data_IF_794159617888
#
_entry.id   IF_794159617888
#
_cell.length_a   1.000
_cell.length_b   1.000
_cell.length_c   1.000
_cell.angle_alpha   90.00
_cell.angle_beta   90.00
_cell.angle_gamma   90.00
#
_symmetry.space_group_name_H-M   'P 1'
#
loop_
_entity.id
_entity.type
_entity.pdbx_description
1 polymer ?
#
# COMPACT_ATOMS: atom_id res chain seq x y z
N UNK A 1 1.65 -5.85 -0.61
CA UNK A 1 0.67 -5.62 -0.07
C UNK A 1 0.05 -4.42 -1.57
N UNK A 2 -1.22 -5.13 -2.13
CA UNK A 2 -1.91 -4.32 -2.75
C UNK A 2 -2.72 -2.97 -2.78
N UNK A 3 -2.82 -2.18 -3.31
CA UNK A 3 -3.52 -0.74 -3.59
C UNK A 3 -3.65 -0.56 -4.68
N UNK A 4 -5.27 0.30 -4.59
CA UNK A 4 -6.23 1.40 -5.52
C UNK A 4 -6.36 2.51 -5.19
N UNK A 5 -5.37 3.32 -5.89
CA UNK A 5 -5.58 5.01 -5.44
C UNK A 5 -7.18 5.48 -5.08
N UNK A 6 -8.02 4.79 -5.26
CA UNK A 6 -9.59 5.10 -5.01
C UNK A 6 -10.18 4.68 -3.48
N UNK A 7 -9.34 3.47 -3.09
CA UNK A 7 -9.51 3.11 -1.26
C UNK A 7 -8.71 3.96 -0.78
N UNK A 8 -9.66 4.06 0.81
CA UNK A 8 -9.01 4.85 1.58
C UNK A 8 -9.18 4.57 3.36
N UNK A 9 -8.32 4.47 4.14
CA UNK A 9 -9.34 4.01 5.56
C UNK A 9 -7.71 4.82 6.46
N UNK A 10 -8.71 5.47 7.20
CA UNK A 10 -7.92 6.21 8.89
C UNK A 10 -7.86 4.75 9.70
N UNK A 11 -8.14 3.53 9.22
CA UNK A 11 -7.81 2.36 10.26
C UNK A 11 -7.69 1.17 8.99
N UNK A 12 -6.25 1.30 8.28
CA UNK A 12 -6.14 0.23 7.29
C UNK A 12 -5.80 -0.83 7.94
N UNK A 13 -6.23 -2.23 6.84
CA UNK A 13 -6.51 -3.40 7.54
C UNK A 13 -5.62 -4.16 6.61
N UNK A 14 -5.42 -5.19 6.77
CA UNK A 14 -4.84 -6.13 5.73
C UNK A 14 -5.98 -6.52 4.62
N UNK A 15 -5.74 -6.75 3.16
CA UNK A 15 -6.88 -7.03 2.34
C UNK A 15 -7.93 -5.78 1.99
N UNK A 16 -7.75 -4.81 2.75
CA UNK A 16 -8.69 -3.42 2.29
C UNK A 16 -8.60 -3.04 1.26
N UNK A 17 -6.91 -3.02 0.64
CA UNK A 17 -6.77 -2.49 -1.18
C UNK A 17 -6.54 -0.84 -1.13
N UNK A 18 -6.45 0.02 0.65
CA UNK A 18 -5.71 1.19 0.40
C UNK A 18 -4.69 1.35 0.41
N UNK A 19 -4.29 2.52 -0.03
CA UNK A 19 -3.03 3.08 -0.03
C UNK A 19 -2.31 2.98 1.46
N UNK A 20 -3.29 3.38 2.62
CA UNK A 20 -2.33 3.59 3.28
C UNK A 20 -2.27 2.01 4.77
N UNK A 21 -2.82 0.99 3.76
CA UNK A 21 -2.24 -0.29 4.33
C UNK A 21 -0.84 -0.59 3.31
N UNK A 22 -1.16 0.03 2.24
CA UNK A 22 0.17 -0.10 1.60
C UNK A 22 1.59 0.58 2.38
N UNK A 23 1.51 1.53 2.55
CA UNK A 23 2.04 2.20 3.32
C UNK A 23 2.75 1.52 4.46
N UNK A 24 1.92 1.08 5.02
CA UNK A 24 1.68 0.32 6.51
C UNK A 24 3.19 -0.95 6.42
N UNK A 25 2.99 -1.80 5.23
CA UNK A 25 3.39 -2.36 4.83
C UNK A 25 4.97 -2.46 4.24
N UNK A 26 4.81 -1.33 3.57
CA UNK A 26 6.57 -0.70 2.82
C UNK A 26 7.15 -0.35 3.66
N UNK A 27 6.62 0.55 4.81
CA UNK A 27 7.58 0.87 5.72
C UNK A 27 7.72 0.06 6.59
N UNK A 28 7.43 -0.99 7.07
CA UNK A 28 7.79 -2.07 7.73
C UNK A 28 8.88 -2.86 7.14
N UNK A 29 8.69 -3.16 5.96
CA UNK A 29 9.61 -3.35 4.95
C UNK A 29 11.11 -2.91 4.82
N UNK A 30 10.91 -1.90 4.39
CA UNK A 30 11.64 -0.31 3.93
C UNK A 30 12.95 -0.80 5.74
N UNK A 31 12.44 -0.54 6.58
CA UNK A 31 13.09 -0.30 7.82
C UNK A 31 13.35 -2.06 8.33
N UNK A 32 13.15 -3.00 8.15
CA UNK A 32 13.11 -4.29 8.36
C UNK A 32 14.86 -4.42 7.34
N UNK A 33 14.76 -3.80 5.79
CA UNK A 33 15.96 -3.97 5.24
C UNK A 33 17.29 -3.41 5.88
N UNK A 34 16.81 -2.10 6.20
CA UNK A 34 17.83 -0.88 6.88
C UNK A 34 18.52 -1.80 8.15
N UNK A 35 17.55 -2.54 8.92
CA UNK A 35 18.24 -3.34 9.83
C UNK A 35 19.16 -4.51 10.32
N UNK A 36 19.24 -4.97 8.60
CA UNK A 36 20.08 -6.34 8.02
C UNK A 36 20.81 -5.66 7.32
N UNK A 37 22.04 -5.06 7.33
CA UNK A 37 23.25 -4.88 6.57
C UNK A 37 23.82 -5.93 5.97
N UNK A 38 23.81 -7.24 6.57
CA UNK A 38 23.62 -8.35 5.71
C UNK A 38 23.35 -8.95 4.45
N UNK A 39 22.60 -8.09 3.98
CA UNK A 39 21.16 -8.40 3.05
C UNK A 39 21.85 -7.81 1.86
N UNK A 40 22.58 -8.05 1.24
CA UNK A 40 23.32 -8.07 -0.02
C UNK A 40 22.74 -6.94 -1.56
N UNK A 41 21.26 -7.35 -1.49
CA UNK A 41 20.52 -7.34 -2.38
C UNK A 41 18.98 -7.26 -2.20
N UNK A 42 17.84 -6.41 -1.95
CA UNK A 42 16.43 -6.71 -2.31
C UNK A 42 15.65 -6.01 -3.37
N UNK A 43 14.92 -6.87 -3.62
CA UNK A 43 13.88 -5.88 -4.76
C UNK A 43 12.42 -6.03 -4.47
N UNK A 44 12.10 -4.35 -4.64
CA UNK A 44 10.55 -4.49 -4.74
C UNK A 44 9.70 -4.96 -5.20
N UNK A 45 8.74 -5.67 -5.31
CA UNK A 45 7.60 -6.29 -6.20
C UNK A 45 6.16 -5.38 -5.94
N UNK A 46 5.92 -4.49 -6.65
CA UNK A 46 6.77 -4.26 -8.25
C UNK A 46 6.59 -2.59 -8.21
N UNK A 47 7.54 -2.07 -8.85
CA UNK A 47 7.49 -0.69 -9.30
C UNK A 47 6.10 -0.06 -10.06
N UNK A 48 5.84 -1.16 -10.63
CA UNK A 48 4.19 -0.19 -11.45
C UNK A 48 3.23 -1.54 -11.10
N UNK A 49 2.07 -1.05 -11.32
CA UNK A 49 0.75 -2.10 -11.59
C UNK A 49 0.90 -2.94 -13.14
N UNK A 50 0.49 -4.25 -12.96
CA UNK A 50 0.75 -4.59 -14.49
C UNK A 50 -0.53 -5.48 -14.66
N UNK A 51 -1.30 -6.05 -16.15
CA UNK A 51 -2.12 -6.48 -16.44
C UNK A 51 -1.77 -8.13 -16.28
N UNK A 52 -2.85 -8.90 -15.63
CA UNK A 52 -2.83 -9.83 -14.78
C UNK A 52 -3.94 -10.85 -15.27
N UNK A 53 -4.34 -11.31 -16.58
CA UNK A 53 -5.36 -11.54 -17.08
C UNK A 53 -6.21 -12.69 -15.89
N UNK A 54 -5.70 -13.86 -15.49
CA UNK A 54 -6.06 -14.63 -14.55
C UNK A 54 -6.57 -14.83 -13.19
N UNK A 55 -6.28 -12.73 -12.90
CA UNK A 55 -6.20 -12.43 -11.41
C UNK A 55 -7.59 -11.76 -11.11
N UNK A 56 -8.10 -12.50 -9.92
CA UNK A 56 -9.29 -11.99 -9.48
C UNK A 56 -9.61 -11.81 -8.11
N UNK A 57 -8.34 -11.25 -7.44
CA UNK A 57 -8.07 -11.53 -5.63
C UNK A 57 -8.86 -10.71 -5.40
N UNK A 58 -10.03 -9.82 -5.85
CA UNK A 58 -10.67 -8.04 -5.52
C UNK A 58 -9.61 -7.34 -5.66
N UNK A 59 -9.62 -6.38 -5.86
CA UNK A 59 -9.71 -4.51 -6.49
C UNK A 59 -10.10 -4.64 -7.87
N UNK A 60 -8.84 -4.65 -8.82
CA UNK A 60 -9.28 -4.99 -10.34
C UNK A 60 -9.36 -6.02 -11.01
N UNK A 61 -10.18 -6.53 -11.33
CA UNK A 61 -10.05 -7.48 -12.02
C UNK A 61 -8.69 -7.47 -13.87
N UNK A 62 -8.35 -8.54 -13.83
CA UNK A 62 -7.14 -8.75 -14.47
C UNK A 62 -5.74 -7.68 -14.32
N UNK A 63 -5.76 -7.06 -12.80
CA UNK A 63 -4.62 -6.72 -12.93
C UNK A 63 -4.22 -6.35 -11.38
N UNK A 64 -2.89 -6.85 -11.57
CA UNK A 64 -1.74 -6.87 -9.98
C UNK A 64 -2.25 -5.48 -9.77
N UNK A 65 -2.28 -5.11 -8.46
CA UNK A 65 -2.26 -3.68 -7.55
C UNK A 65 -1.19 -3.32 -6.65
N UNK A 66 0.09 -4.37 -6.80
CA UNK A 66 0.89 -4.36 -5.84
C UNK A 66 1.94 -3.28 -6.39
N UNK A 67 1.62 -2.53 -7.29
CA UNK A 67 2.84 -1.26 -7.44
C UNK A 67 2.76 -0.05 -6.92
N UNK A 68 3.96 0.20 -6.65
CA UNK A 68 4.31 1.34 -6.11
C UNK A 68 4.14 2.63 -6.86
N UNK A 69 3.06 2.53 -8.34
CA UNK A 69 3.02 3.18 -9.24
C UNK A 69 1.78 2.69 -10.52
N UNK A 70 0.76 3.31 -10.26
CA UNK A 70 -0.45 2.74 -11.29
C UNK A 70 0.07 2.02 -12.55
N UNK A 71 -0.63 1.22 -13.35
CA UNK A 71 -0.40 0.58 -14.33
C UNK A 71 -0.16 2.02 -15.91
N UNK A 72 -1.07 3.02 -15.69
CA UNK A 72 -1.28 4.32 -16.93
C UNK A 72 0.16 4.97 -16.39
N UNK A 73 1.22 4.35 -15.35
CA UNK A 73 2.49 5.49 -15.31
C UNK A 73 2.04 7.33 -14.13
N UNK A 74 0.31 7.22 -14.35
CA UNK A 74 0.25 8.36 -13.65
C UNK A 74 0.35 8.94 -12.17
N UNK A 75 -0.06 8.22 -11.36
CA UNK A 75 -0.22 8.09 -10.12
C UNK A 75 1.33 7.42 -9.68
N UNK A 76 1.86 8.12 -8.23
CA UNK A 76 2.69 7.71 -7.48
C UNK A 76 1.96 7.31 -6.54
N UNK A 77 1.82 6.36 -6.10
CA UNK A 77 1.14 5.78 -4.62
C UNK A 77 1.97 6.37 -3.56
N UNK A 78 1.53 6.51 -2.22
CA UNK A 78 2.14 7.04 -1.42
C UNK A 78 3.58 6.30 -1.03
N UNK A 79 2.95 4.94 -0.62
CA UNK A 79 4.23 4.04 -0.94
C UNK A 79 5.14 4.03 -1.73
N UNK A 80 5.27 4.64 -2.81
CA UNK A 80 6.20 4.62 -3.90
C UNK A 80 7.85 6.23 -2.97
N UNK A 81 6.83 7.17 -1.91
CA UNK A 81 8.12 7.78 -1.16
C UNK A 81 8.29 7.52 -0.14
N UNK A 82 8.15 5.89 -0.03
CA UNK A 82 8.56 5.23 1.37
C UNK A 82 9.79 5.20 1.10
N UNK A 83 9.91 4.66 0.16
CA UNK A 83 11.64 4.70 -0.77
C UNK A 83 12.28 5.51 -1.21
N UNK A 84 11.47 6.47 -1.49
CA UNK A 84 12.52 7.75 -1.92
C UNK A 84 12.83 8.20 -0.47
N UNK A 85 12.28 7.83 0.44
CA UNK A 85 12.85 8.51 1.80
C UNK A 85 14.41 7.78 2.34
N UNK A 86 14.05 6.62 1.88
CA UNK A 86 15.48 5.79 2.19
C UNK A 86 16.37 5.73 1.46
N UNK A 87 16.58 5.88 0.06
CA UNK A 87 17.19 5.69 -0.89
C UNK A 87 17.70 6.79 -1.82
N UNK A 88 17.12 7.89 -1.47
CA UNK A 88 16.94 9.65 -2.44
C UNK A 88 17.98 10.40 -1.67
N UNK A 89 19.12 10.67 -2.37
CA UNK A 89 19.65 11.66 -2.05
C UNK A 89 18.81 13.18 -2.18
N UNK A 90 18.15 13.63 -2.60
CA UNK A 90 17.51 14.67 -3.80
C UNK A 90 16.72 14.94 -2.20
N UNK A 91 16.56 16.58 -1.63
CA UNK A 91 15.57 16.39 -0.66
C UNK A 91 14.30 16.99 -1.41
N UNK A 92 13.33 16.10 -0.64
CA UNK A 92 11.85 16.12 -0.98
C UNK A 92 11.04 16.01 0.63
N UNK A 93 9.61 16.40 0.48
CA UNK A 93 8.96 16.15 1.41
C UNK A 93 7.24 15.96 0.50
N UNK A 94 6.66 14.45 0.91
CA UNK A 94 5.91 14.30 0.56
C UNK A 94 4.75 14.35 1.63
N UNK A 95 3.54 14.61 1.43
CA UNK A 95 1.72 14.17 2.19
C UNK A 95 1.50 13.74 1.52
N UNK A 96 1.35 12.41 2.48
CA UNK A 96 0.71 11.23 2.53
C UNK A 96 -0.94 11.62 2.38
N UNK A 97 -1.99 10.48 1.60
CA UNK A 97 -3.30 10.64 1.58
C UNK A 97 -3.92 12.12 0.90
N UNK A 98 -3.23 12.69 -0.19
CA UNK A 98 -3.99 13.41 -1.25
C UNK A 98 -4.79 13.42 -2.18
N UNK A 99 -5.34 11.61 -1.74
CA UNK A 99 -6.41 11.13 -2.31
C UNK A 99 -8.10 10.91 -1.83
N UNK A 100 -6.96 10.56 -0.33
CA UNK A 100 -7.82 10.56 0.91
C UNK A 100 -8.43 11.81 1.72
N UNK A 101 -9.32 12.75 0.79
CA UNK A 101 -9.75 14.46 1.07
C UNK A 101 -10.76 14.43 2.05
N UNK A 102 -11.68 13.09 1.93
CA UNK A 102 -13.32 13.51 3.13
C UNK A 102 -12.64 12.07 3.99
N UNK A 103 -12.72 13.16 5.52
CA UNK A 103 -12.33 12.09 6.53
C UNK A 103 -13.08 12.44 8.01
N UNK A 104 -13.84 11.55 8.45
CA UNK A 104 -14.73 11.34 8.80
C UNK A 104 -14.54 11.43 10.83
N UNK A 105 -12.89 11.04 10.80
CA UNK A 105 -12.39 11.75 12.13
C UNK A 105 -12.18 12.82 12.29
N UNK A 106 -12.62 13.01 14.17
CA UNK A 106 -12.39 14.25 14.32
C UNK A 106 -10.97 15.20 14.77
N UNK A 107 -10.39 14.02 14.64
CA UNK A 107 -8.46 13.89 15.02
C UNK A 107 -8.25 13.09 13.72
N UNK A 108 -7.04 13.85 12.45
CA UNK A 108 -6.58 12.77 11.30
C UNK A 108 -5.24 12.94 11.64
N UNK A 109 -4.71 11.94 11.53
CA UNK A 109 -3.30 11.84 11.13
C UNK A 109 -3.39 12.12 10.06
N UNK A 110 -2.10 13.35 9.83
CA UNK A 110 -1.53 13.31 9.00
C UNK A 110 0.20 12.99 8.56
N UNK A 111 0.11 12.20 7.42
CA UNK A 111 1.29 11.36 7.80
C UNK A 111 2.55 12.36 6.48
N UNK A 112 3.93 12.12 6.62
CA UNK A 112 4.75 13.13 5.95
C UNK A 112 6.00 12.29 5.40
N UNK A 113 6.13 12.06 4.34
CA UNK A 113 7.48 11.34 4.15
C UNK A 113 8.73 12.40 3.47
N UNK A 114 9.89 12.33 4.00
CA UNK A 114 10.99 13.24 3.93
C UNK A 114 12.20 12.44 4.07
N UNK A 115 13.31 12.23 3.34
CA UNK A 115 14.50 12.53 3.67
C UNK A 115 15.46 13.85 3.95
N UNK A 116 14.58 14.27 4.64
CA UNK A 116 15.13 15.78 5.79
C UNK A 116 15.09 15.09 6.93
N UNK A 117 15.41 15.89 7.93
CA UNK A 117 15.35 15.51 9.30
C UNK A 117 14.63 16.53 9.97
N UNK A 118 13.47 17.48 9.50
CA UNK A 118 12.62 18.19 10.58
C UNK A 118 12.09 18.32 9.27
N UNK A 119 10.79 18.39 10.08
CA UNK A 119 9.42 18.44 9.11
C UNK A 119 8.14 19.62 9.59
N UNK A 120 7.96 21.14 9.37
CA UNK A 120 7.13 21.86 9.78
C UNK A 120 5.24 21.61 9.49
N UNK A 121 4.57 21.45 10.15
CA UNK A 121 3.27 21.71 9.43
C UNK A 121 2.45 22.65 9.43
N UNK A 122 2.07 22.98 8.84
CA UNK A 122 1.13 23.66 8.84
C UNK A 122 -0.38 23.91 8.15
N UNK A 123 -1.37 24.07 8.72
CA UNK A 123 -3.13 24.14 8.38
C UNK A 123 -3.34 25.31 8.51
N UNK A 124 -4.00 25.69 7.05
CA UNK A 124 -4.53 27.28 7.14
C UNK A 124 -3.53 28.35 7.35
N UNK A 125 -2.42 27.97 6.44
CA UNK A 125 -1.25 28.97 7.03
C UNK A 125 -0.35 28.88 8.22
N UNK A 126 -1.48 28.82 9.58
CA UNK A 126 -0.45 28.90 10.51
C UNK A 126 0.34 27.79 10.98
N UNK A 127 1.72 27.75 11.26
CA UNK A 127 1.91 26.60 12.06
C UNK A 127 1.58 26.10 12.91
N UNK A 128 1.24 24.57 12.73
CA UNK A 128 0.97 23.89 13.87
C UNK A 128 2.00 23.49 14.65
N UNK A 129 2.89 22.42 13.93
CA UNK A 129 3.99 21.79 14.53
C UNK A 129 5.14 21.85 14.00
N UNK A 130 6.30 21.62 14.61
CA UNK A 130 7.83 20.98 13.68
C UNK A 130 7.93 20.00 14.36
N UNK A 131 8.34 18.67 13.81
CA UNK A 131 8.50 17.48 13.97
C UNK A 131 10.39 17.28 13.94
N UNK A 132 11.38 16.98 14.46
CA UNK A 132 12.50 16.27 14.10
C UNK A 132 12.41 15.01 14.25
N UNK A 133 13.09 14.68 13.07
CA UNK A 133 12.86 12.93 12.99
C UNK A 133 14.07 12.22 11.66
N UNK A 134 13.15 11.23 10.99
CA UNK A 134 13.79 11.09 9.39
C UNK A 134 12.83 9.73 9.41
N UNK A 135 12.28 10.19 7.47
CA UNK A 135 11.72 9.41 6.87
C UNK A 135 10.57 9.33 7.23
N UNK A 136 10.20 9.36 8.06
CA UNK A 136 8.35 8.85 8.52
C UNK A 136 8.05 9.92 9.78
N UNK A 137 7.45 11.04 9.11
CA UNK A 137 6.63 11.93 10.44
C UNK A 137 5.35 12.30 10.62
N UNK A 138 4.91 11.99 11.64
CA UNK A 138 3.19 11.88 12.06
C UNK A 138 3.01 13.21 12.71
N UNK A 139 1.24 13.63 11.99
CA UNK A 139 0.87 14.74 13.28
C UNK A 139 -0.22 14.62 12.98
N UNK A 140 -1.06 14.63 14.59
CA UNK A 140 -2.30 15.14 14.79
C UNK A 140 -2.91 16.54 14.42
N UNK A 141 -3.98 16.55 13.61
CA UNK A 141 -4.96 17.31 13.52
C UNK A 141 -5.93 17.31 13.64
N UNK A 142 -6.19 18.07 14.52
CA UNK A 142 -7.95 18.40 14.48
C UNK A 142 -8.75 18.88 12.85
N UNK A 143 -9.84 18.46 12.57
CA UNK A 143 -10.35 19.01 11.35
C UNK A 143 -11.85 19.01 11.87
N UNK A 144 -12.40 20.24 11.27
CA UNK A 144 -13.75 20.71 11.71
C UNK A 144 -14.69 21.10 10.45
N UNK A 145 -13.63 21.26 9.04
CA UNK A 145 -14.29 21.76 8.09
C UNK A 145 -13.48 21.40 6.70
N UNK A 146 -12.93 21.98 5.81
CA UNK A 146 -12.23 22.31 4.66
C UNK A 146 -10.79 22.62 5.02
N UNK A 147 -9.63 22.02 5.12
CA UNK A 147 -8.45 22.98 5.62
C UNK A 147 -7.18 22.38 4.28
N UNK A 148 -6.38 23.26 4.59
CA UNK A 148 -5.15 23.33 3.70
C UNK A 148 -3.97 22.64 4.67
N UNK A 149 -3.35 21.83 3.98
CA UNK A 149 -2.14 21.41 4.90
C UNK A 149 -1.05 21.59 4.51
N UNK A 150 -0.16 22.00 4.76
CA UNK A 150 1.05 22.23 3.83
C UNK A 150 2.38 21.53 5.24
N UNK A 151 3.28 20.91 3.99
CA UNK A 151 4.45 20.04 4.81
C UNK A 151 5.56 21.39 4.31
N UNK A 152 6.66 21.68 5.08
CA UNK A 152 7.85 22.14 4.89
C UNK A 152 8.94 21.18 5.48
N UNK A 153 9.79 21.47 4.26
CA UNK A 153 11.22 20.72 4.76
C UNK A 153 12.30 21.80 4.26
N UNK A 154 13.24 22.46 4.75
CA UNK A 154 14.10 23.02 3.84
C UNK A 154 13.26 23.86 2.96
N UNK A 155 14.18 24.03 1.49
CA UNK A 155 13.13 24.52 0.17
C UNK A 155 12.25 23.65 -0.26
N UNK A 156 11.55 22.43 0.06
CA UNK A 156 10.82 21.68 -0.17
C UNK A 156 9.91 21.97 0.91
N UNK A 157 8.20 21.54 -0.54
CA UNK A 157 7.31 22.05 0.24
C UNK A 157 6.30 21.12 -0.51
N UNK A 158 4.91 20.50 0.16
CA UNK A 158 3.61 19.94 -0.26
C UNK A 158 2.79 20.12 0.20
N UNK A 159 1.46 20.42 -0.67
CA UNK A 159 0.37 20.90 0.45
C UNK A 159 -1.11 19.92 -0.23
N UNK A 160 -1.47 19.69 0.49
CA UNK A 160 -3.10 18.61 0.61
C UNK A 160 -4.31 18.72 0.79
N UNK A 161 -5.10 19.07 0.40
CA UNK A 161 -6.37 18.95 1.15
C UNK A 161 -7.19 18.28 1.88
N UNK A 162 -7.63 18.05 3.04
CA UNK A 162 -8.57 17.36 3.87
C UNK A 162 -9.98 18.00 4.02
N UNK A 163 -10.94 17.26 3.79
CA UNK A 163 -12.33 17.86 4.38
C UNK A 163 -12.59 16.59 5.67
N UNK A 164 -13.60 17.66 6.73
CA UNK A 164 -14.34 16.63 7.52
C UNK A 164 -15.19 16.88 6.71
N UNK A 165 -16.23 15.33 6.61
CA UNK A 165 -17.27 14.70 6.81
C UNK A 165 -18.37 14.10 8.00
N UNK A 166 -19.23 14.28 7.80
CA UNK A 166 -20.24 13.65 9.06
C UNK A 166 -20.35 11.56 9.18
N UNK A 167 -20.06 11.05 7.79
CA UNK A 167 -19.76 10.23 7.84
C UNK A 167 -18.82 9.56 6.61
N UNK A 168 -18.31 8.45 6.71
CA UNK A 168 -16.90 7.72 5.73
C UNK A 168 -17.50 7.82 4.47
N UNK A 169 -16.56 8.54 3.62
CA UNK A 169 -17.00 8.41 2.05
C UNK A 169 -17.37 6.55 1.52
N UNK A 170 -18.17 6.27 1.17
CA UNK A 170 -18.31 4.75 1.08
C UNK A 170 -17.74 4.44 -0.34
N UNK A 171 -17.55 5.65 -1.11
CA UNK A 171 -15.95 5.40 -2.41
C UNK A 171 -14.90 4.68 -2.05
N UNK A 172 -14.25 5.39 -0.86
CA UNK A 172 -13.22 4.49 -0.27
C UNK A 172 -12.93 3.09 0.47
N UNK A 173 -14.09 3.04 0.48
CA UNK A 173 -14.34 1.45 0.42
C UNK A 173 -14.19 0.43 -0.18
N UNK A 174 -13.20 -0.67 -0.38
CA UNK A 174 -12.98 -1.94 -1.28
C UNK A 174 -14.21 -2.72 -0.30
N UNK A 175 -15.10 -3.13 -1.38
CA UNK A 175 -16.37 -4.16 -1.53
C UNK A 175 -15.36 -5.44 -2.17
N UNK A 176 -15.07 -5.95 -1.20
CA UNK A 176 -14.86 -7.47 -1.65
C UNK A 176 -15.92 -8.25 -2.46
N UNK A 177 -15.73 -8.94 -3.61
CA UNK A 177 -16.72 -9.27 -4.05
C UNK A 177 -15.82 -10.87 -4.21
N UNK A 178 -16.57 -11.89 -4.30
CA UNK A 178 -15.69 -13.21 -3.94
C UNK A 178 -14.73 -13.73 -2.84
N UNK A 179 -14.46 -14.65 -2.84
CA UNK A 179 -13.34 -15.36 -2.00
C UNK A 179 -11.89 -15.24 -3.08
N UNK A 180 -10.60 -14.70 -2.41
CA UNK A 180 -9.51 -14.95 -3.03
C UNK A 180 -9.57 -16.55 -3.16
N UNK A 181 -9.10 -17.46 -4.73
CA UNK A 181 -8.85 -18.53 -4.57
C UNK A 181 -6.97 -18.32 -4.21
N UNK A 182 -6.75 -19.16 -3.37
CA UNK A 182 -5.36 -19.13 -3.02
C UNK A 182 -4.89 -20.55 -3.62
N UNK A 183 -4.08 -20.11 -4.29
CA UNK A 183 -2.89 -20.89 -5.18
C UNK A 183 -2.80 -22.29 -4.41
N UNK A 184 -2.58 -22.48 -3.10
CA UNK A 184 -2.56 -23.64 -2.14
C UNK A 184 -3.90 -24.29 -1.62
N UNK A 185 -5.19 -23.14 -1.43
CA UNK A 185 -6.24 -23.93 -1.18
C UNK A 185 -6.90 -25.58 -2.22
N UNK A 186 -6.57 -26.66 -1.75
CA UNK A 186 -6.59 -27.62 -2.37
C UNK A 186 -7.99 -27.33 -3.48
N UNK A 187 -7.59 -27.74 -4.70
CA UNK A 187 -9.12 -27.82 -5.48
C UNK A 187 -9.80 -28.85 -5.37
N UNK A 188 -11.31 -28.93 -5.40
CA UNK A 188 -11.55 -30.50 -4.89
C UNK A 188 -11.48 -31.11 -6.39
N UNK A 189 -10.46 -31.60 -5.88
CA UNK A 189 -10.29 -33.29 -7.29
C UNK A 189 -11.31 -33.92 -7.67
N UNK A 190 -11.92 -33.77 -8.74
CA UNK A 190 -12.75 -35.11 -8.88
C UNK A 190 -12.05 -36.58 -8.48
N UNK A 191 -12.50 -37.34 -8.20
CA UNK A 191 -12.15 -38.86 -7.42
C UNK A 191 -11.28 -39.72 -8.79
N UNK A 192 -11.63 -38.88 -9.99
CA UNK A 192 -11.56 -39.89 -11.25
C UNK A 192 -10.11 -39.08 -11.85
N UNK A 193 -9.75 -38.08 -11.36
CA UNK A 193 -8.32 -37.07 -12.39
C UNK A 193 -7.11 -37.00 -10.98
N UNK A 194 -5.68 -37.80 -11.58
CA UNK A 194 -4.54 -37.26 -10.97
C UNK A 194 -4.06 -35.79 -10.98
N UNK A 195 -3.79 -35.23 -9.52
CA UNK A 195 -2.90 -33.73 -9.48
C UNK A 195 -1.87 -33.74 -9.10
N UNK A 196 -1.23 -32.50 -8.57
CA UNK A 196 -0.15 -32.29 -8.07
C UNK A 196 -0.22 -32.89 -6.80
N UNK A 197 -1.52 -32.84 -6.22
CA UNK A 197 -1.77 -32.70 -5.26
C UNK A 197 -1.71 -34.28 -4.50
N UNK A 198 -1.40 -35.61 -5.10
CA UNK A 198 -1.08 -36.77 -5.22
C UNK A 198 0.10 -37.39 -4.70
N UNK A 199 0.44 -38.39 -3.87
CA UNK A 199 2.02 -38.67 -3.38
C UNK A 199 2.23 -39.49 -4.80
N UNK A 200 3.31 -39.42 -5.05
CA UNK A 200 4.22 -40.54 -5.97
C UNK A 200 3.84 -41.58 -5.92
N UNK A 201 3.53 -42.45 -4.94
CA UNK A 201 3.16 -43.28 -4.23
C UNK A 201 1.86 -43.73 -4.95
N UNK A 202 0.72 -43.14 -4.46
CA UNK A 202 -0.54 -43.03 -4.91
C UNK A 202 -0.74 -43.14 -6.49
N UNK A 203 0.16 -41.96 -7.37
CA UNK A 203 0.60 -42.20 -8.60
C UNK A 203 0.95 -43.48 -9.31
N UNK A 204 2.19 -44.00 -8.53
CA UNK A 204 2.77 -45.37 -8.96
C UNK A 204 1.94 -46.72 -8.52
N UNK A 205 0.63 -46.45 -8.22
CA UNK A 205 -0.20 -47.62 -7.67
C UNK A 205 -1.03 -48.15 -9.29
N UNK A 206 -0.80 -46.83 -10.04
CA UNK A 206 -1.70 -46.82 -11.33
C UNK A 206 -0.60 -47.45 -12.21
N UNK A 207 -0.96 -48.14 -13.12
CA UNK A 207 -0.57 -48.19 -14.51
C UNK A 207 -0.11 -47.75 -15.25
N UNK A 208 -1.22 -46.61 -15.70
CA UNK A 208 -1.22 -45.82 -16.58
C UNK A 208 -0.52 -43.88 -15.99
N UNK A 209 -0.82 -44.11 -14.99
CA UNK A 209 -0.05 -42.75 -13.86
C UNK A 209 1.42 -43.23 -13.91
N UNK A 210 1.88 -44.02 -13.68
CA UNK A 210 3.17 -44.76 -13.34
C UNK A 210 4.05 -45.51 -14.67
N UNK A 211 3.46 -44.98 -15.61
CA UNK A 211 4.37 -45.34 -17.05
C UNK A 211 4.51 -43.60 -17.78
N UNK A 212 3.70 -42.52 -17.17
CA UNK A 212 4.31 -41.19 -17.16
C UNK A 212 5.24 -40.69 -16.39
N UNK A 213 5.47 -40.79 -15.59
CA UNK A 213 6.65 -40.46 -14.06
C UNK A 213 7.85 -41.62 -14.22
#
# INVERSE_FOLDING_TARGET
>A
ADANPAYHSANPERGDYTEEYQCVYHEHMAKMIEERPYLWATHVWNLFDFAADGRDEGGKHGENQKGLVTMDRRIKKDAFYVYKAYWSKAPFVHLCGSRYTDRAEDVTEIKVYSNQKKVSLFVDGAEKETIEGARIFRFLVPITGTHTIRAVSGDCTDEITVRKVDTPNPDYIFNKQGDVVNWFDKEDFKADHYSISDTLGELAENEMANAIV
#
